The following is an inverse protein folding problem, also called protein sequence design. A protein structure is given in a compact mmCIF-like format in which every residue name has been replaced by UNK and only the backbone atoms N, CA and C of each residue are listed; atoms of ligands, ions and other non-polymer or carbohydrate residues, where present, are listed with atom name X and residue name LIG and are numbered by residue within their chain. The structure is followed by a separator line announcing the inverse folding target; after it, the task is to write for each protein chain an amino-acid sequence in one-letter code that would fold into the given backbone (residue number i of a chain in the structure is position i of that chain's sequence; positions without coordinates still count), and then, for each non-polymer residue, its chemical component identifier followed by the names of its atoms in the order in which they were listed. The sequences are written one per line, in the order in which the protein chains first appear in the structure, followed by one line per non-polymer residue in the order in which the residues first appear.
data_IF_144489540752
#
_entry.id   IF_144489540752
#
_cell.length_a   1.000
_cell.length_b   1.000
_cell.length_c   1.000
_cell.angle_alpha   90.00
_cell.angle_beta   90.00
_cell.angle_gamma   90.00
#
_symmetry.space_group_name_H-M   'P 1'
#
loop_
_entity.id
_entity.type
_entity.pdbx_description
1 polymer ?
#
# COMPACT_ATOMS: atom_id res chain seq x y z
N UNK A 1 14.63 19.89 -12.56
CA UNK A 1 15.60 18.72 -13.41
C UNK A 1 15.56 17.56 -12.94
N UNK A 2 15.42 17.09 -14.52
CA UNK A 2 15.14 15.28 -14.07
C UNK A 2 16.40 14.85 -13.59
N UNK A 3 16.50 14.65 -12.16
CA UNK A 3 17.54 13.27 -11.47
C UNK A 3 17.95 12.22 -12.37
N UNK A 4 17.98 11.67 -13.59
CA UNK A 4 18.08 10.42 -14.48
C UNK A 4 19.37 10.07 -13.74
N UNK A 5 19.32 9.42 -12.49
CA UNK A 5 19.96 8.75 -11.51
C UNK A 5 20.17 7.26 -12.32
N UNK A 6 21.32 7.42 -12.88
CA UNK A 6 21.99 6.04 -13.41
C UNK A 6 21.72 4.76 -12.45
N UNK A 7 20.83 4.52 -11.52
CA UNK A 7 21.14 3.39 -10.48
C UNK A 7 21.40 2.18 -10.89
N UNK A 8 22.40 2.20 -11.72
CA UNK A 8 23.33 1.06 -11.85
C UNK A 8 24.26 0.76 -11.22
N UNK A 9 24.59 1.41 -10.03
CA UNK A 9 25.53 1.27 -9.22
C UNK A 9 24.61 0.82 -7.88
N UNK A 10 25.11 -0.18 -7.05
CA UNK A 10 24.74 -0.70 -5.57
C UNK A 10 24.03 0.88 -4.69
N UNK A 11 25.33 1.60 -4.98
CA UNK A 11 25.13 2.76 -3.54
C UNK A 11 23.87 3.63 -3.99
N UNK A 12 23.63 3.84 -5.57
CA UNK A 12 22.51 4.65 -5.62
C UNK A 12 21.49 3.78 -5.56
N UNK A 13 20.93 2.84 -5.73
CA UNK A 13 19.83 1.78 -5.25
C UNK A 13 19.92 1.96 -3.84
N UNK A 14 20.47 1.21 -2.98
CA UNK A 14 20.72 1.45 -1.80
C UNK A 14 19.88 2.90 -1.67
N UNK A 15 20.68 3.80 -1.67
CA UNK A 15 20.22 5.31 -1.24
C UNK A 15 18.96 5.23 -1.96
N UNK A 16 18.23 5.00 -2.83
CA UNK A 16 16.73 5.29 -3.17
C UNK A 16 16.16 4.21 -2.49
N UNK A 17 16.40 3.16 -1.85
CA UNK A 17 15.64 2.14 -0.89
C UNK A 17 15.24 2.97 0.44
N UNK A 18 16.65 3.17 0.66
CA UNK A 18 16.43 3.73 2.11
C UNK A 18 15.51 5.29 2.48
N UNK A 19 16.01 6.05 1.35
CA UNK A 19 14.70 7.38 1.43
C UNK A 19 13.39 6.54 1.11
N UNK A 20 13.19 5.57 0.39
CA UNK A 20 11.60 5.45 0.36
C UNK A 20 10.96 4.42 0.79
N UNK A 21 11.76 3.86 1.73
CA UNK A 21 11.25 2.24 2.03
C UNK A 21 9.85 2.18 2.91
N UNK A 22 9.64 3.53 3.75
CA UNK A 22 8.22 3.50 5.14
C UNK A 22 7.38 3.52 3.57
N UNK A 23 7.59 4.71 2.85
CA UNK A 23 6.42 4.99 1.83
C UNK A 23 5.93 3.68 0.86
N UNK A 24 6.80 2.81 0.53
CA UNK A 24 6.31 1.45 -0.06
C UNK A 24 5.98 0.05 0.75
N UNK A 25 6.78 0.59 2.15
CA UNK A 25 6.12 -0.18 3.02
C UNK A 25 4.42 -0.08 3.68
N UNK A 26 3.99 1.02 3.66
CA UNK A 26 2.92 1.81 3.95
C UNK A 26 1.91 1.64 2.70
N UNK A 27 2.64 1.61 1.55
CA UNK A 27 1.52 1.44 0.05
C UNK A 27 0.86 -0.50 -0.06
N UNK A 28 2.26 -1.17 0.96
CA UNK A 28 2.02 -2.66 0.47
C UNK A 28 1.48 -3.13 1.61
N UNK A 29 1.33 -1.78 3.19
CA UNK A 29 0.80 -2.61 4.15
C UNK A 29 -0.82 -2.26 4.09
N UNK A 30 -0.95 -1.00 3.06
CA UNK A 30 -2.56 -0.56 3.09
C UNK A 30 -3.20 -1.60 2.32
N UNK A 31 -2.54 -2.66 1.76
CA UNK A 31 -3.36 -3.79 1.20
C UNK A 31 -3.94 -4.79 2.04
N UNK A 32 -2.60 -5.09 2.18
CA UNK A 32 -2.26 -7.11 2.70
C UNK A 32 -2.70 -6.91 4.26
N UNK A 33 -2.32 -5.77 5.21
CA UNK A 33 -2.55 -5.41 6.42
C UNK A 33 -2.39 -6.36 7.18
N UNK A 34 -1.42 -7.29 6.37
CA UNK A 34 0.04 -7.82 7.55
C UNK A 34 1.36 -7.35 7.39
N UNK A 35 2.31 -7.21 8.20
CA UNK A 35 3.35 -6.38 8.48
C UNK A 35 4.34 -7.46 7.74
N UNK A 36 4.38 -8.81 7.95
CA UNK A 36 5.75 -9.23 7.91
C UNK A 36 5.47 -9.73 6.52
N UNK A 37 3.88 -9.94 5.72
CA UNK A 37 4.18 -10.28 4.32
C UNK A 37 3.83 -8.88 3.39
N UNK A 38 3.75 -7.98 3.87
CA UNK A 38 4.16 -6.17 3.46
C UNK A 38 5.46 -6.34 3.06
N UNK A 39 6.55 -6.40 4.22
CA UNK A 39 8.03 -6.72 4.41
C UNK A 39 8.35 -7.61 3.17
N UNK A 40 8.05 -8.81 3.33
CA UNK A 40 8.41 -10.04 2.22
C UNK A 40 7.96 -9.27 1.03
N UNK A 41 6.79 -8.93 0.61
CA UNK A 41 6.55 -8.35 -0.67
C UNK A 41 7.12 -7.02 -1.39
N UNK A 42 7.82 -6.12 -0.37
CA UNK A 42 8.84 -5.34 0.02
C UNK A 42 10.00 -5.63 -1.25
N UNK A 43 10.49 -6.42 0.12
CA UNK A 43 11.92 -7.04 -0.29
C UNK A 43 11.89 -7.61 -1.55
N UNK A 44 11.08 -8.49 -1.67
CA UNK A 44 10.97 -9.09 -3.22
C UNK A 44 10.94 -8.51 -4.27
N UNK A 45 9.98 -7.31 -4.34
CA UNK A 45 9.87 -6.22 -5.10
C UNK A 45 10.78 -5.92 -5.41
N UNK A 46 12.07 -5.27 -4.72
CA UNK A 46 13.35 -4.50 -4.28
C UNK A 46 14.14 -5.22 -5.74
N UNK A 47 14.71 -6.82 -4.76
CA UNK A 47 14.96 -7.67 -5.70
C UNK A 47 14.71 -8.01 -7.49
N UNK A 48 13.28 -8.14 -7.63
CA UNK A 48 12.59 -8.01 -8.71
C UNK A 48 12.84 -6.85 -9.73
N UNK A 49 12.82 -5.55 -8.97
CA UNK A 49 13.76 -4.08 -9.50
C UNK A 49 15.21 -4.31 -9.95
N UNK A 50 15.92 -4.61 -9.21
CA UNK A 50 17.31 -4.88 -9.33
C UNK A 50 17.74 -5.89 -10.33
N UNK A 51 17.28 -7.41 -9.90
CA UNK A 51 17.88 -7.83 -11.37
C UNK A 51 16.99 -7.15 -12.48
N UNK A 52 15.96 -6.62 -12.66
CA UNK A 52 15.81 -5.98 -14.02
C UNK A 52 16.14 -4.75 -14.19
N UNK A 53 17.25 -4.33 -13.95
CA UNK A 53 18.03 -2.84 -14.28
C UNK A 53 18.50 -2.44 -15.18
N UNK A 54 19.33 -3.35 -16.03
CA UNK A 54 19.62 -3.01 -17.72
C UNK A 54 18.43 -3.09 -18.12
N UNK A 55 17.50 -3.22 -17.95
CA UNK A 55 16.21 -3.00 -18.87
C UNK A 55 15.45 -1.30 -19.00
N UNK A 56 15.85 -1.02 -17.93
CA UNK A 56 15.71 0.55 -17.28
C UNK A 56 15.70 1.53 -18.53
N UNK A 57 15.16 2.06 -18.96
CA UNK A 57 15.49 3.68 -19.78
C UNK A 57 15.90 5.07 -19.41
N UNK A 58 16.58 5.21 -19.73
CA UNK A 58 16.82 6.99 -19.12
C UNK A 58 15.57 7.61 -19.08
N UNK A 59 15.34 8.33 -17.40
CA UNK A 59 14.05 8.58 -17.27
C UNK A 59 13.36 8.03 -17.20
N UNK A 60 13.40 6.24 -16.95
CA UNK A 60 12.20 5.65 -16.59
C UNK A 60 11.34 5.73 -14.90
N UNK A 61 10.07 6.28 -14.39
CA UNK A 61 10.29 6.00 -12.90
C UNK A 61 10.12 4.95 -12.10
N UNK A 62 11.12 4.99 -11.51
CA UNK A 62 11.64 3.88 -10.79
C UNK A 62 10.78 3.88 -9.47
N UNK A 63 9.55 5.02 -8.80
CA UNK A 63 9.07 4.50 -7.60
C UNK A 63 7.85 4.07 -8.27
N UNK A 64 7.40 4.14 -9.51
CA UNK A 64 6.37 3.75 -10.19
C UNK A 64 6.43 2.42 -10.69
N UNK A 65 7.61 2.41 -10.87
CA UNK A 65 8.01 0.82 -11.88
C UNK A 65 7.96 -0.01 -10.31
N UNK A 66 8.84 0.36 -9.29
CA UNK A 66 8.49 -0.41 -8.06
C UNK A 66 7.18 -0.59 -7.40
N UNK A 67 6.63 0.35 -7.21
CA UNK A 67 4.65 0.21 -6.93
C UNK A 67 4.01 -0.70 -8.08
N UNK A 68 4.41 -1.13 -8.90
CA UNK A 68 3.72 -1.43 -10.21
C UNK A 68 3.84 -3.07 -9.22
N UNK A 69 5.37 -3.16 -9.46
CA UNK A 69 5.48 -4.63 -8.95
C UNK A 69 5.22 -5.02 -7.85
N UNK A 70 5.22 -3.86 -6.42
CA UNK A 70 4.70 -4.67 -5.34
C UNK A 70 3.02 -4.41 -5.43
N UNK A 71 2.26 -3.56 -6.33
CA UNK A 71 0.82 -4.13 -6.49
C UNK A 71 0.83 -5.44 -6.94
N UNK A 72 1.45 -5.55 -8.09
CA UNK A 72 0.84 -6.97 -8.64
C UNK A 72 0.98 -8.26 -7.96
N UNK A 73 2.39 -8.50 -6.85
CA UNK A 73 2.55 -9.59 -6.22
C UNK A 73 1.58 -9.06 -4.81
N UNK A 74 1.22 -7.60 -4.45
CA UNK A 74 0.17 -7.80 -3.22
C UNK A 74 -1.14 -8.80 -4.06
N UNK A 75 -1.61 -8.32 -4.60
CA UNK A 75 -2.80 -8.70 -5.41
C UNK A 75 -2.78 -10.38 -5.64
N UNK A 76 -1.57 -10.95 -6.08
CA UNK A 76 -1.35 -12.41 -6.12
C UNK A 76 -1.80 -12.67 -4.88
N UNK A 77 -0.76 -12.29 -4.04
CA UNK A 77 -1.13 -13.08 -2.58
C UNK A 77 -2.22 -12.97 -2.05
N UNK A 78 -3.43 -12.04 -2.50
CA UNK A 78 -4.58 -11.32 -1.70
C UNK A 78 -6.01 -12.13 -2.80
N UNK A 79 -4.92 -12.41 -3.50
CA UNK A 79 -6.37 -13.08 -4.76
C UNK A 79 -5.97 -14.95 -4.05
N UNK A 80 -4.76 -15.29 -4.07
CA UNK A 80 -4.43 -16.47 -3.00
C UNK A 80 -5.25 -16.63 -1.95
N UNK A 81 -5.07 -15.97 -1.09
CA UNK A 81 -6.27 -15.55 0.09
C UNK A 81 -7.68 -15.90 -0.02
N UNK A 82 -8.03 -15.39 -0.94
CA UNK A 82 -9.45 -15.47 -1.40
C UNK A 82 -9.64 -16.66 -1.84
N UNK A 83 -9.02 -17.31 -2.54
CA UNK A 83 -9.31 -18.99 -3.18
C UNK A 83 -9.19 -19.71 -1.90
N UNK A 84 -7.99 -19.61 -0.65
CA UNK A 84 -8.14 -20.48 0.29
C UNK A 84 -9.16 -20.12 1.23
N UNK A 85 -9.74 -18.80 1.17
CA UNK A 85 -11.07 -18.55 2.37
C UNK A 85 -12.08 -18.94 1.81
N UNK A 86 -12.21 -19.28 0.26
CA UNK A 86 -14.03 -20.19 -0.70
C UNK A 86 -13.34 -21.03 -0.10
N UNK A 87 -12.42 -21.95 -0.28
CA UNK A 87 -12.32 -23.33 -0.14
C UNK A 87 -12.49 -24.16 1.40
N UNK A 88 -12.05 -22.64 2.66
CA UNK A 88 -13.26 -22.83 4.27
C UNK A 88 -14.01 -22.66 4.40
N UNK A 89 -15.10 -24.18 4.36
CA UNK A 89 -16.88 -23.90 4.74
C UNK A 89 -17.05 -22.71 5.80
N UNK A 90 -16.44 -22.23 6.87
CA UNK A 90 -16.65 -21.36 7.49
C UNK A 90 -16.47 -20.22 7.26
N UNK A 91 -17.35 -19.37 6.04
CA UNK A 91 -17.04 -17.58 5.62
C UNK A 91 -17.57 -17.07 6.62
N UNK A 92 -17.01 -16.24 7.56
CA UNK A 92 -17.46 -14.63 7.90
C UNK A 92 -17.46 -14.13 6.82
N UNK A 93 -18.83 -13.88 5.91
CA UNK A 93 -19.29 -13.20 5.07
C UNK A 93 -18.38 -11.15 5.00
N UNK A 94 -18.04 -10.83 5.94
CA UNK A 94 -17.04 -9.78 6.50
C UNK A 94 -16.11 -9.54 5.94
N UNK A 95 -15.62 -10.69 5.70
CA UNK A 95 -13.70 -10.58 5.85
C UNK A 95 -13.58 -10.99 4.34
N UNK A 96 -14.33 -11.48 3.51
CA UNK A 96 -14.71 -11.88 1.95
C UNK A 96 -15.26 -10.89 1.45
N UNK A 97 -16.34 -9.84 2.06
CA UNK A 97 -16.28 -8.01 1.31
C UNK A 97 -15.36 -7.35 1.23
N UNK A 98 -14.48 -7.32 2.71
CA UNK A 98 -13.19 -6.58 2.51
C UNK A 98 -12.11 -6.80 2.24
N UNK A 99 -11.68 -8.31 1.94
CA UNK A 99 -10.71 -9.25 1.10
C UNK A 99 -11.42 -8.93 -0.43
N UNK A 100 -12.29 -8.67 -0.85
CA UNK A 100 -12.67 -8.22 -1.88
C UNK A 100 -12.75 -6.60 -2.58
N UNK A 101 -12.68 -5.73 -1.38
CA UNK A 101 -12.56 -4.50 -1.42
C UNK A 101 -11.07 -4.06 -1.51
N UNK A 102 -10.22 -4.84 -0.75
CA UNK A 102 -9.13 -4.38 -1.07
C UNK A 102 -8.34 -4.91 -2.22
N UNK A 103 -8.85 -5.85 -3.13
CA UNK A 103 -8.34 -6.70 -4.53
C UNK A 103 -8.93 -5.27 -5.03
N UNK A 104 -9.99 -5.24 -5.71
CA UNK A 104 -10.91 -4.21 -6.34
C UNK A 104 -10.06 -2.51 -6.35
N UNK A 105 -10.07 -2.32 -5.28
CA UNK A 105 -8.90 -1.01 -5.19
C UNK A 105 -7.62 -1.20 -5.66
N UNK A 106 -7.13 -1.99 -4.99
CA UNK A 106 -5.75 -2.22 -5.52
C UNK A 106 -5.24 -2.62 -7.16
N UNK A 107 -6.47 -3.15 -7.97
CA UNK A 107 -7.05 -3.53 -9.26
C UNK A 107 -6.90 -2.25 -9.80
N UNK A 108 -7.70 -1.26 -9.33
CA UNK A 108 -7.72 0.00 -10.06
C UNK A 108 -6.60 1.13 -9.57
N UNK A 109 -5.78 0.84 -8.77
CA UNK A 109 -4.83 1.92 -8.74
C UNK A 109 -3.41 1.90 -9.39
N UNK A 110 -3.31 3.02 -10.15
CA UNK A 110 -2.75 3.53 -11.07
C UNK A 110 -1.09 4.08 -9.96
N UNK A 111 0.05 3.10 -10.24
CA UNK A 111 0.65 3.59 -9.46
C UNK A 111 1.84 4.91 -9.93
N UNK A 112 2.05 4.98 -11.02
CA UNK A 112 2.51 6.03 -11.99
C UNK A 112 1.64 7.44 -11.47
N UNK A 113 0.12 7.69 -11.22
CA UNK A 113 -0.49 8.90 -10.26
C UNK A 113 -0.09 8.98 -9.02
N UNK A 114 0.61 7.97 -8.24
CA UNK A 114 0.68 7.80 -6.83
C UNK A 114 1.66 9.45 -6.24
N UNK A 115 2.84 9.31 -7.37
CA UNK A 115 3.79 10.47 -7.03
C UNK A 115 3.63 11.82 -7.93
N UNK A 116 2.31 12.14 -8.41
CA UNK A 116 1.91 13.28 -8.98
C UNK A 116 1.56 14.26 -8.06
N UNK A 117 2.26 15.22 -8.09
CA UNK A 117 2.33 16.62 -7.47
C UNK A 117 0.33 16.86 -7.24
N UNK A 118 0.10 16.77 -8.30
CA UNK A 118 -1.54 17.56 -8.72
C UNK A 118 -2.07 16.24 -7.76
N UNK A 119 -2.31 15.26 -8.05
CA UNK A 119 -2.93 14.26 -6.90
C UNK A 119 -2.60 14.01 -5.20
N UNK A 120 -0.92 14.52 -5.04
CA UNK A 120 -1.08 14.73 -3.43
C UNK A 120 -1.91 16.56 -2.96
N UNK A 121 -1.97 17.10 -3.77
CA UNK A 121 -2.63 17.89 -3.39
C UNK A 121 -4.60 17.75 -3.64
N UNK A 122 -4.92 17.28 -4.20
CA UNK A 122 -6.02 16.63 -4.26
C UNK A 122 -6.17 15.70 -3.03
N UNK A 123 -5.28 15.19 -2.64
CA UNK A 123 -5.57 13.80 -1.33
C UNK A 123 -5.29 14.59 -0.48
N UNK A 124 -5.23 15.62 -0.33
CA UNK A 124 -4.86 16.28 1.04
C UNK A 124 -5.53 17.50 1.36
N UNK A 125 -6.20 17.92 0.05
CA UNK A 125 -7.56 18.84 0.33
C UNK A 125 -8.64 17.63 0.54
N UNK A 126 -8.64 16.75 0.14
CA UNK A 126 -9.94 15.41 0.34
C UNK A 126 -9.75 15.37 1.96
N UNK A 127 -8.56 15.14 2.57
CA UNK A 127 -8.98 14.67 3.69
C UNK A 127 -8.77 16.04 4.79
N UNK A 128 -8.55 17.19 4.36
CA UNK A 128 -8.90 18.40 4.80
C UNK A 128 -10.73 18.60 5.42
N UNK A 129 -11.15 18.24 4.17
CA UNK A 129 -12.60 17.74 4.27
C UNK A 129 -13.41 16.65 5.14
N UNK A 130 -12.48 15.76 4.99
CA UNK A 130 -13.34 15.02 6.31
C UNK A 130 -13.58 15.08 7.36
N UNK A 131 -14.89 14.77 7.86
CA UNK A 131 -14.91 15.00 9.65
C UNK A 131 -13.58 14.69 10.37
N UNK A 132 -12.79 15.39 11.68
CA UNK A 132 -11.99 15.06 12.14
C UNK A 132 -12.14 13.61 12.82
N UNK A 133 -13.14 13.08 13.34
CA UNK A 133 -13.06 11.21 13.87
C UNK A 133 -12.49 10.45 12.59
N UNK A 134 -13.32 10.65 11.08
CA UNK A 134 -12.62 9.93 10.38
C UNK A 134 -11.55 10.52 9.95
N UNK A 135 -10.78 11.10 9.68
CA UNK A 135 -9.10 11.99 9.58
C UNK A 135 -8.83 11.24 10.28
N UNK A 136 -8.93 11.64 11.35
CA UNK A 136 -8.38 10.60 12.33
C UNK A 136 -7.65 9.25 12.56
N UNK A 137 -8.63 8.70 12.43
CA UNK A 137 -8.88 6.75 12.39
C UNK A 137 -8.51 6.57 10.80
N UNK A 138 -8.42 7.62 9.41
CA UNK A 138 -7.55 7.39 8.37
C UNK A 138 -6.14 7.36 8.88
N UNK A 139 -5.74 8.32 9.04
CA UNK A 139 -4.93 8.34 9.63
C UNK A 139 -3.54 7.66 10.72
N UNK A 140 -4.59 6.97 11.15
CA UNK A 140 -4.22 6.18 11.98
C UNK A 140 -3.83 4.99 11.62
N UNK A 141 -4.78 4.41 10.81
CA UNK A 141 -5.13 3.19 9.74
C UNK A 141 -4.03 3.18 8.52
N UNK A 142 -4.00 4.15 8.14
CA UNK A 142 -3.07 4.26 6.42
C UNK A 142 -2.00 4.80 6.79
N UNK A 143 -1.43 5.79 7.52
CA UNK A 143 -0.01 6.45 7.62
C UNK A 143 0.47 5.87 9.18
N UNK A 144 -0.12 5.39 10.37
CA UNK A 144 0.34 5.12 11.05
C UNK A 144 0.76 3.21 11.15
N UNK A 145 -0.15 2.60 10.41
CA UNK A 145 -0.29 1.23 10.05
C UNK A 145 -0.92 0.42 11.07
N UNK A 146 -1.67 1.12 12.10
CA UNK A 146 -2.34 0.74 13.30
C UNK A 146 -3.48 -0.37 13.20
N UNK A 147 -3.30 -1.28 13.34
CA UNK A 147 -4.74 -2.39 13.48
C UNK A 147 -6.07 -1.56 13.79
N UNK A 148 -7.27 -1.90 12.98
CA UNK A 148 -8.35 -1.36 14.01
C UNK A 148 -8.73 -1.44 15.13
N UNK A 149 -8.17 -2.75 15.97
CA UNK A 149 -8.09 -3.05 17.50
C UNK A 149 -7.42 -1.87 17.98
N UNK A 150 -6.32 -1.50 17.67
CA UNK A 150 -5.31 -0.53 18.30
C UNK A 150 -5.74 1.00 18.47
N UNK A 151 -6.36 1.31 16.96
CA UNK A 151 -7.18 2.28 16.61
C UNK A 151 -8.50 2.46 17.75
N UNK A 152 -9.49 1.71 17.60
CA UNK A 152 -10.18 1.49 18.89
C UNK A 152 -9.77 1.50 20.16
N UNK A 153 -9.06 1.27 20.56
CA UNK A 153 -8.55 1.26 21.77
C UNK A 153 -7.70 2.48 22.30
N UNK A 154 -7.16 2.70 21.42
CA UNK A 154 -6.20 4.81 21.54
C UNK A 154 -7.11 5.93 21.05
N UNK A 155 -8.57 5.43 20.67
CA UNK A 155 -9.36 6.17 20.57
C UNK A 155 -11.14 6.60 21.58
N UNK A 156 -10.81 5.21 22.19
CA UNK A 156 -12.03 4.62 23.22
C UNK A 156 -13.24 4.49 22.53
N UNK A 157 -13.07 3.89 21.66
CA UNK A 157 -14.01 3.82 20.45
C UNK A 157 -14.56 1.97 20.00
N UNK A 158 -15.49 2.20 20.05
CA UNK A 158 -15.86 0.43 19.31
C UNK A 158 -15.21 -0.08 18.27
N UNK A 159 -14.61 -1.15 18.11
CA UNK A 159 -14.26 -1.69 16.76
C UNK A 159 -14.75 -1.20 15.01
N UNK A 160 -16.31 -1.76 15.86
CA UNK A 160 -17.33 -1.42 14.98
C UNK A 160 -17.00 -0.09 14.44
N UNK A 161 -16.99 0.76 15.24
CA UNK A 161 -17.34 2.03 14.58
C UNK A 161 -15.87 2.42 13.91
N UNK A 162 -14.75 1.99 14.22
CA UNK A 162 -13.08 2.54 13.41
C UNK A 162 -13.49 1.39 12.33
N UNK A 163 -14.37 0.32 12.09
CA UNK A 163 -14.69 -0.63 10.68
C UNK A 163 -15.57 0.39 9.73
N UNK A 164 -17.03 0.88 10.26
CA UNK A 164 -17.64 1.91 9.76
C UNK A 164 -17.13 2.88 9.08
N UNK A 165 -15.91 3.73 9.80
CA UNK A 165 -15.41 4.91 8.92
C UNK A 165 -14.26 4.55 8.26
N UNK A 166 -13.75 3.46 8.35
CA UNK A 166 -13.00 2.87 7.08
C UNK A 166 -13.85 2.29 6.00
N UNK A 167 -14.71 2.11 5.92
CA UNK A 167 -15.40 1.76 4.59
C UNK A 167 -16.40 2.53 4.39
N UNK A 168 -16.43 3.67 4.71
CA UNK A 168 -17.24 4.94 4.27
C UNK A 168 -16.27 5.44 3.49
#
# INVERSE_FOLDING_TARGET
MSDSIKLHTMDLFSRFFQENQEKFLTFAYSYLRDKAEAEDVLMESMIALWENRNRWEEGSNLHALLLTIIKNKSLNLLEHKKIRLQAEENINSHNQRELNLRISTLKACEPEQIFDNEIQHIVHKALEQMPQQSRTIFMLSRYQNLPNKQIAEQLHISLKTVEAHITK
#
